data_IF_904796858834
#
_entry.id   IF_904796858834
#
_cell.length_a   1.000
_cell.length_b   1.000
_cell.length_c   1.000
_cell.angle_alpha   90.00
_cell.angle_beta   90.00
_cell.angle_gamma   90.00
#
_symmetry.space_group_name_H-M   'P 1'
#
loop_
_entity.id
_entity.type
_entity.pdbx_description
1 polymer ?
#
# COMPACT_ATOMS: atom_id res chain seq x y z
N UNK A 1 15.12 -48.39 -6.81
CA UNK A 1 15.46 -46.76 -7.36
C UNK A 1 14.56 -46.18 -8.37
N UNK A 2 13.38 -45.56 -7.21
CA UNK A 2 11.88 -44.98 -7.77
C UNK A 2 12.59 -43.91 -7.91
N UNK A 3 12.56 -43.26 -9.17
CA UNK A 3 12.93 -41.43 -9.38
C UNK A 3 11.86 -40.85 -9.38
N UNK A 4 11.31 -40.29 -8.29
CA UNK A 4 9.57 -39.15 -8.28
C UNK A 4 10.59 -38.00 -8.12
N UNK A 5 10.29 -37.61 -9.33
CA UNK A 5 10.74 -36.00 -10.13
C UNK A 5 9.28 -35.75 -10.31
N UNK A 6 9.41 -34.66 -10.60
CA UNK A 6 8.10 -33.52 -10.61
C UNK A 6 7.00 -33.25 -9.77
N UNK A 7 7.50 -32.33 -8.95
CA UNK A 7 6.42 -31.87 -7.94
C UNK A 7 6.39 -30.56 -8.63
N UNK A 8 5.04 -30.65 -10.13
CA UNK A 8 4.50 -29.85 -10.55
C UNK A 8 4.07 -28.57 -9.43
N UNK A 9 4.94 -27.59 -9.45
CA UNK A 9 3.92 -26.59 -8.74
C UNK A 9 2.86 -26.14 -9.46
N UNK A 10 1.51 -26.54 -8.70
CA UNK A 10 0.12 -26.20 -9.28
C UNK A 10 0.19 -24.44 -9.08
N UNK A 11 0.32 -24.27 -10.29
CA UNK A 11 -0.52 -22.52 -10.46
C UNK A 11 -1.72 -22.86 -10.24
N UNK A 12 -2.29 -22.45 -8.65
CA UNK A 12 -3.77 -22.30 -7.93
C UNK A 12 -3.96 -20.57 -8.94
N UNK A 13 -4.55 -20.78 -9.80
CA UNK A 13 -4.67 -19.41 -10.40
C UNK A 13 -5.89 -19.12 -9.45
N UNK A 14 -5.36 -17.94 -8.32
CA UNK A 14 -6.17 -17.04 -7.66
C UNK A 14 -6.88 -16.36 -8.70
N UNK A 15 -8.17 -16.41 -8.63
CA UNK A 15 -8.73 -14.97 -9.18
C UNK A 15 -8.07 -14.32 -9.57
N UNK A 16 -7.75 -13.41 -10.64
CA UNK A 16 -7.46 -11.83 -9.77
C UNK A 16 -8.27 -11.30 -9.50
N UNK A 17 -7.90 -10.70 -7.82
CA UNK A 17 -8.51 -10.61 -6.53
C UNK A 17 -9.12 -9.10 -7.19
N UNK A 18 -10.49 -9.19 -8.03
CA UNK A 18 -11.61 -7.82 -8.20
C UNK A 18 -12.00 -7.64 -6.75
N UNK A 19 -10.84 -6.84 -6.18
CA UNK A 19 -11.28 -6.22 -4.74
C UNK A 19 -11.47 -4.70 -5.18
N UNK A 20 -12.82 -4.65 -5.45
CA UNK A 20 -13.28 -3.16 -5.53
C UNK A 20 -13.05 -2.02 -3.99
N UNK A 21 -12.80 -3.04 -3.09
CA UNK A 21 -12.74 -2.09 -1.42
C UNK A 21 -11.19 -2.32 -1.88
N UNK A 22 -10.19 -2.39 -2.80
CA UNK A 22 -8.90 -2.41 -2.40
C UNK A 22 -8.42 -0.96 -2.08
N UNK A 23 -7.95 -0.08 -0.97
CA UNK A 23 -7.66 1.11 -0.78
C UNK A 23 -6.44 1.77 -1.48
N UNK A 24 -5.69 0.68 -2.23
CA UNK A 24 -4.43 1.03 -3.27
C UNK A 24 -5.14 -0.12 -4.89
N UNK A 25 -5.20 0.70 -5.76
CA UNK A 25 -5.96 -0.21 -6.90
C UNK A 25 -5.10 -1.34 -7.59
N UNK A 26 -3.82 -0.81 -7.56
CA UNK A 26 -2.55 -1.02 -8.48
C UNK A 26 -1.72 -0.37 -8.14
N UNK A 27 0.24 -1.33 -8.63
CA UNK A 27 0.78 -0.96 -7.91
C UNK A 27 1.50 0.51 -8.33
N UNK A 28 0.74 1.08 -9.70
CA UNK A 28 1.13 2.39 -10.46
C UNK A 28 1.04 3.42 -9.20
N UNK A 29 -0.07 3.05 -8.49
CA UNK A 29 -1.34 4.06 -7.29
C UNK A 29 -0.28 3.55 -5.90
N UNK A 30 0.25 2.98 -5.84
CA UNK A 30 1.61 2.49 -4.54
C UNK A 30 2.72 3.03 -5.22
N UNK A 31 3.25 3.57 -6.19
CA UNK A 31 4.20 4.01 -6.39
C UNK A 31 4.57 5.55 -6.72
N UNK A 32 3.18 5.96 -6.85
CA UNK A 32 2.88 7.16 -6.55
C UNK A 32 2.77 7.97 -5.59
N UNK A 33 2.34 6.92 -4.39
CA UNK A 33 1.89 7.14 -2.84
C UNK A 33 3.62 7.06 -2.37
N UNK A 34 4.45 6.36 -2.58
CA UNK A 34 5.41 5.71 -2.29
C UNK A 34 6.77 7.22 -2.70
N UNK A 35 6.36 7.70 -4.13
CA UNK A 35 6.78 9.29 -4.82
C UNK A 35 6.73 10.43 -3.91
N UNK A 36 5.35 10.72 -3.65
CA UNK A 36 4.89 11.60 -2.80
C UNK A 36 5.37 11.42 -1.34
N UNK A 37 5.58 10.62 -0.89
CA UNK A 37 6.59 10.11 0.45
C UNK A 37 7.86 10.47 0.16
N UNK A 38 8.26 9.94 -0.32
CA UNK A 38 9.68 10.58 -0.51
C UNK A 38 10.02 11.82 -1.00
N UNK A 39 9.59 12.23 -1.73
CA UNK A 39 9.54 14.04 -1.74
C UNK A 39 9.14 15.04 -0.61
N UNK A 40 8.70 14.46 0.32
CA UNK A 40 7.81 15.11 1.18
C UNK A 40 7.10 14.25 2.40
N UNK A 41 7.67 13.15 3.36
CA UNK A 41 7.39 12.58 3.95
C UNK A 41 6.20 13.64 5.23
N UNK A 42 7.05 14.52 5.65
CA UNK A 42 5.70 15.86 6.44
C UNK A 42 4.56 15.57 5.77
N UNK A 43 4.58 16.26 4.77
CA UNK A 43 3.06 16.69 3.89
C UNK A 43 2.68 15.31 3.50
N UNK A 44 2.99 14.48 3.31
CA UNK A 44 2.67 13.13 2.94
C UNK A 44 1.61 12.24 4.19
N UNK A 45 2.27 13.10 5.33
CA UNK A 45 1.87 11.98 6.48
C UNK A 45 0.95 13.07 7.29
N UNK A 46 1.24 14.47 7.10
CA UNK A 46 0.33 15.22 7.44
C UNK A 46 -1.03 15.40 7.00
N UNK A 47 -1.06 14.77 5.67
CA UNK A 47 -2.16 14.93 4.91
C UNK A 47 -3.10 13.72 5.09
N UNK A 48 -2.64 12.54 4.94
CA UNK A 48 -3.20 11.13 5.64
C UNK A 48 -3.78 11.35 7.20
N UNK A 49 -3.17 12.22 8.27
CA UNK A 49 -3.28 12.23 9.56
C UNK A 49 -4.40 13.20 9.65
N UNK A 50 -5.27 14.34 8.42
CA UNK A 50 -5.65 15.06 8.80
C UNK A 50 -7.14 14.65 8.31
N UNK A 51 -7.02 13.49 7.06
CA UNK A 51 -8.38 13.18 6.43
C UNK A 51 -8.61 11.70 6.96
N UNK A 52 -7.59 10.82 7.87
CA UNK A 52 -7.93 9.73 8.81
C UNK A 52 -8.08 9.56 9.73
N UNK A 53 -7.68 10.21 10.46
CA UNK A 53 -8.13 10.40 11.68
C UNK A 53 -8.71 11.77 12.77
N UNK A 54 -10.07 11.68 13.47
CA UNK A 54 -10.22 12.27 13.80
C UNK A 54 -9.81 12.90 15.05
N UNK A 55 -9.57 14.05 15.19
CA UNK A 55 -8.61 14.91 16.11
C UNK A 55 -9.30 15.42 16.86
N UNK A 56 -9.57 15.75 18.08
CA UNK A 56 -9.80 16.15 18.95
C UNK A 56 -9.67 18.33 19.04
N UNK A 57 -8.40 18.67 18.62
CA UNK A 57 -8.35 19.80 18.34
C UNK A 57 -6.82 19.34 17.31
N UNK A 58 -6.99 20.24 16.15
CA UNK A 58 -6.28 19.80 14.63
C UNK A 58 -4.58 20.05 15.58
N UNK A 59 -3.56 19.33 14.50
CA UNK A 59 -2.25 19.90 14.48
C UNK A 59 -1.82 20.82 13.82
N UNK A 60 -1.03 21.62 13.90
CA UNK A 60 -0.25 22.91 13.10
C UNK A 60 1.12 22.64 12.06
N UNK A 61 1.76 21.73 12.85
CA UNK A 61 2.88 21.22 12.69
C UNK A 61 3.59 19.81 12.39
N UNK A 62 4.10 19.75 11.00
CA UNK A 62 4.39 18.25 10.71
C UNK A 62 5.53 17.98 11.44
N UNK A 63 6.73 16.48 11.56
CA UNK A 63 7.92 16.58 11.72
C UNK A 63 8.58 17.24 11.35
N UNK A 64 8.67 17.49 10.30
CA UNK A 64 9.95 18.06 9.36
C UNK A 64 9.93 19.73 8.83
N UNK A 65 8.58 20.96 9.59
CA UNK A 65 8.49 21.67 9.58
C UNK A 65 8.26 22.77 10.63
#
# INVERSE_FOLDING_TARGET
>A
MIDNDSTAKATIAIPAPDMPDAHVRDFAAYEALVAEAEADHGAYWGRLAREFVAWRTPFTRTLDD
#
